data_IF_585626799095
#
_entry.id   IF_585626799095
#
_cell.length_a   1.000
_cell.length_b   1.000
_cell.length_c   1.000
_cell.angle_alpha   90.00
_cell.angle_beta   90.00
_cell.angle_gamma   90.00
#
_symmetry.space_group_name_H-M   'P 1'
#
loop_
_entity.id
_entity.type
_entity.pdbx_description
1 polymer ?
#
# COMPACT_ATOMS: atom_id res chain seq x y z
N UNK A 1 -0.33 15.55 -1.57
CA UNK A 1 0.69 15.94 -2.18
C UNK A 1 -0.26 17.18 -2.59
N UNK A 2 0.28 18.58 -3.01
CA UNK A 2 -0.40 19.83 -3.54
C UNK A 2 -0.93 19.52 -4.87
N UNK A 3 -1.47 20.86 -5.68
CA UNK A 3 -1.67 20.81 -6.83
C UNK A 3 -0.31 20.24 -8.08
N UNK A 4 0.60 20.31 -7.70
CA UNK A 4 2.31 20.05 -8.29
C UNK A 4 2.59 18.73 -8.13
N UNK A 5 2.16 18.05 -7.11
CA UNK A 5 2.71 16.56 -6.84
C UNK A 5 2.67 15.52 -7.72
N UNK A 6 4.01 15.21 -7.73
CA UNK A 6 3.95 13.55 -8.74
C UNK A 6 5.09 12.94 -8.62
N UNK A 7 4.66 11.81 -8.87
CA UNK A 7 5.49 10.60 -8.59
C UNK A 7 7.00 10.58 -8.55
N UNK A 8 8.19 10.20 -7.98
CA UNK A 8 9.48 9.91 -8.11
C UNK A 8 9.87 9.67 -9.04
N UNK A 9 9.17 8.66 -9.68
CA UNK A 9 9.59 8.14 -11.40
C UNK A 9 9.17 9.10 -12.32
N UNK A 10 8.42 9.80 -12.11
CA UNK A 10 7.91 10.71 -13.26
C UNK A 10 8.60 12.27 -13.12
N UNK A 11 8.90 12.65 -11.35
CA UNK A 11 10.05 13.75 -11.40
C UNK A 11 11.50 13.73 -12.24
N UNK A 12 11.99 12.34 -11.82
CA UNK A 12 13.10 11.52 -12.37
C UNK A 12 13.03 11.43 -14.60
N UNK A 13 11.57 11.69 -14.49
CA UNK A 13 11.50 10.93 -15.89
C UNK A 13 12.59 9.80 -16.56
N UNK A 14 12.12 8.97 -15.56
CA UNK A 14 12.96 7.66 -15.96
C UNK A 14 12.16 7.20 -16.82
N UNK A 15 12.83 6.15 -17.98
CA UNK A 15 12.46 5.65 -19.31
C UNK A 15 13.43 4.52 -19.34
N UNK A 16 12.98 3.56 -19.86
CA UNK A 16 13.66 2.30 -20.42
C UNK A 16 14.85 2.98 -21.12
N UNK A 17 15.63 2.34 -21.65
CA UNK A 17 16.25 2.69 -23.03
C UNK A 17 17.16 1.61 -23.09
N UNK A 18 16.90 0.28 -23.72
CA UNK A 18 17.82 -0.56 -23.59
C UNK A 18 17.74 -1.48 -22.36
N UNK A 19 19.20 -1.80 -22.57
CA UNK A 19 19.59 -2.60 -20.92
C UNK A 19 20.07 -1.23 -19.70
N UNK A 20 19.72 0.07 -20.08
CA UNK A 20 19.96 1.30 -19.70
C UNK A 20 18.78 1.74 -18.90
N UNK A 21 18.88 2.62 -18.14
CA UNK A 21 17.57 3.92 -18.08
C UNK A 21 18.11 5.16 -17.70
N UNK A 22 17.54 6.07 -18.81
CA UNK A 22 17.39 7.48 -18.93
C UNK A 22 16.89 8.02 -17.78
N UNK A 23 17.46 9.38 -17.18
CA UNK A 23 16.51 9.77 -16.28
C UNK A 23 17.46 11.31 -15.78
N UNK A 24 16.62 11.86 -14.82
CA UNK A 24 17.56 13.43 -14.53
C UNK A 24 18.78 12.57 -13.86
N UNK A 25 19.73 12.83 -13.66
CA UNK A 25 20.89 13.15 -13.39
C UNK A 25 21.85 14.62 -12.99
N UNK A 26 23.01 14.42 -12.44
CA UNK A 26 23.67 15.09 -11.68
C UNK A 26 24.33 16.17 -13.43
N UNK A 27 24.26 15.82 -14.15
CA UNK A 27 24.60 16.34 -15.64
C UNK A 27 22.79 17.12 -15.81
N UNK A 28 22.26 16.58 -15.75
CA UNK A 28 20.63 16.96 -15.93
C UNK A 28 20.07 17.23 -14.26
N UNK A 29 20.18 17.89 -13.83
CA UNK A 29 19.00 18.10 -12.29
C UNK A 29 17.94 18.49 -12.35
N UNK A 30 17.15 17.84 -11.42
CA UNK A 30 15.90 18.52 -10.51
C UNK A 30 16.16 19.52 -10.43
N UNK A 31 14.88 20.73 -11.06
CA UNK A 31 15.22 22.35 -11.01
C UNK A 31 14.02 22.54 -10.16
N UNK A 32 14.64 22.25 -8.93
CA UNK A 32 14.09 22.86 -7.84
C UNK A 32 15.05 23.18 -6.83
N UNK A 33 14.76 24.55 -5.94
CA UNK A 33 15.29 24.32 -4.44
C UNK A 33 14.82 23.99 -3.24
N UNK A 34 13.94 22.90 -3.66
CA UNK A 34 13.05 22.25 -2.52
C UNK A 34 12.33 21.30 -3.10
N UNK A 35 12.79 19.84 -2.69
CA UNK A 35 11.92 18.75 -3.01
C UNK A 35 12.06 18.02 -1.67
N UNK A 36 10.18 17.71 -1.54
CA UNK A 36 9.85 17.05 -0.41
C UNK A 36 9.26 15.61 -1.18
N UNK A 37 9.44 14.67 -0.30
CA UNK A 37 9.61 13.42 -0.76
C UNK A 37 8.50 12.83 0.27
N UNK A 38 7.12 12.51 -0.17
CA UNK A 38 6.25 11.83 0.97
C UNK A 38 7.04 10.32 1.04
N UNK A 39 6.07 9.34 2.01
CA UNK A 39 6.16 7.75 1.78
C UNK A 39 7.20 7.58 1.40
N UNK A 40 8.53 7.92 1.89
CA UNK A 40 10.26 7.70 2.35
C UNK A 40 10.59 6.01 2.38
N UNK A 41 9.31 5.75 3.05
CA UNK A 41 9.53 4.20 3.62
C UNK A 41 9.36 3.24 2.37
N UNK A 42 8.66 3.43 1.39
CA UNK A 42 8.41 2.97 0.11
C UNK A 42 9.75 3.25 -1.21
N UNK A 43 10.55 4.23 -0.76
CA UNK A 43 11.52 4.36 -1.42
C UNK A 43 12.80 3.45 -0.99
N UNK A 44 12.80 2.60 -1.88
CA UNK A 44 13.70 1.58 -2.69
C UNK A 44 15.12 2.02 -2.97
N UNK A 45 16.59 0.76 -2.94
CA UNK A 45 18.26 1.30 -2.99
C UNK A 45 18.35 2.04 -4.92
N UNK A 46 17.05 1.20 -5.08
CA UNK A 46 17.28 1.50 -7.04
C UNK A 46 17.22 2.92 -6.98
N UNK A 47 15.92 3.22 -6.45
CA UNK A 47 15.14 5.21 -7.17
C UNK A 47 15.75 5.81 -6.26
N UNK A 48 16.78 5.41 -5.09
CA UNK A 48 17.22 6.60 -4.26
C UNK A 48 18.34 6.76 -5.08
N UNK A 49 19.33 5.97 -6.18
CA UNK A 49 20.37 6.02 -6.82
C UNK A 49 20.36 6.57 -7.70
N UNK A 50 18.97 6.88 -8.30
CA UNK A 50 18.70 7.97 -9.41
C UNK A 50 18.36 9.33 -8.82
N UNK A 51 17.65 9.61 -7.54
CA UNK A 51 16.37 10.29 -6.89
C UNK A 51 18.06 11.21 -6.53
N UNK A 52 19.10 10.94 -5.75
CA UNK A 52 20.16 11.34 -5.14
C UNK A 52 20.90 12.29 -5.62
N UNK A 53 21.34 11.93 -7.00
CA UNK A 53 22.44 12.52 -7.80
C UNK A 53 21.31 13.63 -8.23
N UNK A 54 20.06 13.76 -8.81
CA UNK A 54 19.28 14.38 -9.47
C UNK A 54 19.14 16.00 -8.79
N UNK A 55 19.15 15.67 -7.70
CA UNK A 55 18.96 16.58 -6.46
C UNK A 55 20.37 17.44 -6.74
N UNK A 56 19.51 19.38 -7.38
CA UNK A 56 20.79 19.50 -7.56
C UNK A 56 21.67 20.42 -6.74
N UNK A 57 23.11 20.73 -6.78
CA UNK A 57 23.56 21.44 -5.70
C UNK A 57 23.21 22.56 -4.96
N UNK A 58 22.93 22.99 -3.79
CA UNK A 58 22.71 23.96 -2.92
C UNK A 58 20.80 23.76 -2.95
N UNK A 59 19.84 22.57 -3.52
CA UNK A 59 19.19 22.40 -3.21
C UNK A 59 18.69 21.88 -1.75
N UNK A 60 17.44 21.88 -1.08
CA UNK A 60 16.97 21.47 0.00
C UNK A 60 16.16 20.29 -0.28
N UNK A 61 16.21 19.27 0.26
CA UNK A 61 15.33 17.53 0.62
C UNK A 61 15.05 17.28 1.68
N UNK A 62 13.51 17.26 1.66
CA UNK A 62 12.83 16.67 2.81
C UNK A 62 12.65 15.44 2.34
N UNK A 63 12.66 14.41 3.46
CA UNK A 63 12.39 12.95 3.43
C UNK A 63 11.34 13.01 4.21
N UNK A 64 9.83 12.67 4.13
CA UNK A 64 9.33 12.38 4.97
C UNK A 64 8.50 11.09 4.90
N UNK A 65 8.86 9.71 6.00
CA UNK A 65 8.21 8.71 6.18
C UNK A 65 8.05 7.91 7.32
N UNK A 66 7.36 7.27 7.37
CA UNK A 66 7.50 6.38 8.71
C UNK A 66 8.55 5.26 8.62
N UNK A 67 9.32 5.10 9.91
CA UNK A 67 10.44 4.04 9.41
C UNK A 67 10.02 2.71 10.32
N UNK A 68 8.35 2.84 10.72
CA UNK A 68 7.61 1.84 11.42
C UNK A 68 6.93 0.76 10.83
N UNK A 69 6.46 1.87 9.47
CA UNK A 69 5.84 1.03 8.35
C UNK A 69 6.73 0.16 7.86
N UNK A 70 5.75 -0.53 6.59
CA UNK A 70 6.14 -1.89 5.99
C UNK A 70 7.84 -0.83 4.80
N UNK A 71 8.52 -1.40 4.68
CA UNK A 71 9.60 -0.96 3.49
C UNK A 71 9.55 -1.52 2.45
N UNK A 72 10.09 -0.50 1.21
CA UNK A 72 9.95 -0.95 0.20
C UNK A 72 10.00 -2.39 -0.39
N UNK A 73 9.37 -2.68 -1.50
CA UNK A 73 9.28 -3.59 -2.01
C UNK A 73 10.38 -4.44 -2.53
N UNK A 74 11.25 -2.97 -3.31
CA UNK A 74 12.66 -3.32 -3.90
C UNK A 74 13.98 -3.46 -2.77
N UNK A 75 15.20 -3.43 -3.15
CA UNK A 75 15.75 -3.66 -2.43
C UNK A 75 16.52 -2.38 -1.54
N UNK A 76 17.29 -2.61 -0.38
CA UNK A 76 17.03 -1.47 0.80
C UNK A 76 16.63 -1.43 1.30
N UNK A 77 16.78 -0.29 2.67
CA UNK A 77 15.70 0.42 3.77
C UNK A 77 16.49 1.53 3.52
N UNK A 78 16.00 2.69 2.69
CA UNK A 78 16.94 3.98 2.70
C UNK A 78 16.59 4.60 3.66
N UNK A 79 15.12 4.60 3.93
CA UNK A 79 14.68 5.63 5.07
C UNK A 79 15.24 5.15 6.33
N UNK A 80 15.61 3.85 7.01
CA UNK A 80 16.06 3.76 8.36
C UNK A 80 17.54 3.99 8.05
N UNK A 81 18.19 3.71 6.86
CA UNK A 81 19.93 3.78 6.69
C UNK A 81 19.83 5.28 7.07
N UNK A 82 19.62 6.08 6.14
CA UNK A 82 19.57 7.41 6.37
C UNK A 82 19.50 7.67 7.89
N UNK A 83 18.07 7.24 8.41
CA UNK A 83 18.31 7.84 9.94
C UNK A 83 19.11 7.28 11.20
N UNK A 84 19.92 6.25 10.59
CA UNK A 84 20.67 5.42 11.39
C UNK A 84 22.35 5.62 11.15
N UNK A 85 22.71 6.77 9.92
CA UNK A 85 24.14 6.84 9.52
C UNK A 85 24.41 8.23 10.13
N UNK A 86 23.33 8.59 11.03
CA UNK A 86 24.23 9.89 11.86
C UNK A 86 24.60 11.08 10.93
N UNK A 87 24.44 11.41 10.23
CA UNK A 87 24.97 12.32 8.96
C UNK A 87 23.80 13.13 8.39
N UNK A 88 22.25 12.71 8.39
CA UNK A 88 21.34 13.56 8.49
C UNK A 88 20.67 14.01 9.37
N UNK A 89 19.90 15.06 8.96
CA UNK A 89 19.20 15.94 10.27
C UNK A 89 17.87 14.87 10.38
N UNK A 90 17.32 14.74 11.47
CA UNK A 90 16.28 13.83 11.89
C UNK A 90 15.50 14.66 12.75
N UNK A 91 14.05 14.91 12.14
CA UNK A 91 12.65 15.48 13.37
C UNK A 91 11.84 14.51 13.29
N UNK A 92 11.83 13.58 14.74
CA UNK A 92 10.68 12.90 15.06
C UNK A 92 9.30 13.46 15.41
N UNK A 93 8.23 13.22 14.65
CA UNK A 93 6.99 14.21 14.80
C UNK A 93 6.24 12.70 16.62
N UNK A 94 5.96 13.28 17.26
CA UNK A 94 5.25 12.34 17.64
C UNK A 94 3.85 12.37 18.11
N UNK A 95 3.37 13.16 17.49
CA UNK A 95 1.97 13.82 17.94
C UNK A 95 1.23 13.37 16.57
N UNK A 96 0.45 12.39 16.87
CA UNK A 96 -0.48 11.88 15.55
C UNK A 96 -1.64 12.45 15.32
N UNK A 97 -1.60 13.03 14.31
CA UNK A 97 -2.79 13.77 14.23
C UNK A 97 -4.04 13.73 13.14
N UNK A 98 -3.53 12.59 12.77
CA UNK A 98 -4.52 11.81 11.47
C UNK A 98 -5.56 11.18 11.99
N UNK A 99 -5.01 10.27 13.69
CA UNK A 99 -6.05 9.23 14.22
C UNK A 99 -6.22 9.96 15.09
N UNK A 100 -7.59 9.57 16.02
CA UNK A 100 -7.68 10.12 17.26
C UNK A 100 -7.89 8.90 18.14
N UNK A 101 -8.25 8.43 19.47
CA UNK A 101 -8.46 7.64 20.23
C UNK A 101 -7.90 5.96 20.10
N UNK A 102 -8.75 5.21 19.96
CA UNK A 102 -8.23 3.70 20.26
C UNK A 102 -7.73 3.11 19.31
N UNK A 103 -7.56 3.56 18.09
CA UNK A 103 -6.64 3.27 16.62
C UNK A 103 -5.20 4.03 16.69
N UNK A 104 -5.03 5.08 17.39
CA UNK A 104 -3.77 5.43 17.90
C UNK A 104 -3.09 5.01 18.94
N UNK A 105 -3.75 4.64 19.88
CA UNK A 105 -3.25 3.81 21.23
C UNK A 105 -2.95 2.40 20.80
N UNK A 106 -3.77 1.69 19.80
CA UNK A 106 -3.48 0.18 19.54
C UNK A 106 -2.39 0.56 18.83
N UNK A 107 -2.06 1.40 17.66
CA UNK A 107 -0.58 1.76 17.22
C UNK A 107 0.40 1.41 17.94
N UNK A 108 0.71 2.52 18.81
CA UNK A 108 1.67 2.39 19.48
C UNK A 108 1.59 1.28 20.73
N UNK A 109 0.43 0.76 20.84
CA UNK A 109 0.38 -0.82 21.67
C UNK A 109 1.07 -2.15 20.51
N UNK A 110 0.99 -1.76 19.88
CA UNK A 110 1.24 -3.06 18.62
C UNK A 110 2.52 -2.58 18.38
N UNK A 111 3.04 -1.23 18.04
CA UNK A 111 5.05 -1.06 18.31
C UNK A 111 5.77 -1.64 19.45
N UNK A 112 4.90 -1.69 20.33
CA UNK A 112 5.75 -1.89 21.77
C UNK A 112 5.78 -3.36 21.93
N UNK A 113 4.95 -4.76 21.00
CA UNK A 113 5.23 -5.76 20.66
C UNK A 113 3.95 -6.34 21.61
N UNK A 114 2.93 -5.32 22.20
CA UNK A 114 2.07 -6.12 22.58
C UNK A 114 0.82 -6.58 22.25
N UNK A 115 0.15 -7.41 22.25
CA UNK A 115 -1.40 -7.90 21.86
C UNK A 115 -2.82 -7.51 22.87
N UNK A 116 -2.00 -6.99 23.89
CA UNK A 116 -3.33 -6.72 24.87
C UNK A 116 -3.88 -5.53 23.90
N UNK A 117 -4.39 -4.91 23.13
CA UNK A 117 -5.20 -3.69 22.90
C UNK A 117 -5.75 -3.18 23.63
N UNK A 118 -6.72 -2.58 23.25
CA UNK A 118 -7.95 -1.61 23.77
C UNK A 118 -9.01 -2.11 22.45
N UNK A 119 -10.86 -2.20 23.11
CA UNK A 119 -11.48 -2.37 22.00
C UNK A 119 -12.64 -1.66 22.36
N UNK A 120 -13.31 -0.72 21.27
CA UNK A 120 -14.23 -0.14 21.73
C UNK A 120 -15.21 -0.08 19.99
N UNK A 121 -15.71 0.86 19.62
CA UNK A 121 -16.25 1.18 18.64
C UNK A 121 -16.12 1.22 17.55
N UNK A 122 -14.59 1.98 17.61
CA UNK A 122 -13.74 2.11 16.51
C UNK A 122 -13.01 0.66 16.33
N UNK A 123 -12.90 -0.06 17.05
CA UNK A 123 -11.38 -1.02 16.98
C UNK A 123 -12.12 -2.41 17.71
N UNK A 124 -12.24 -3.27 16.39
CA UNK A 124 -12.03 -4.72 17.29
C UNK A 124 -11.36 -5.85 16.43
N UNK A 125 -11.54 -6.81 17.72
CA UNK A 125 -10.83 -7.98 16.73
C UNK A 125 -11.56 -9.07 17.25
N UNK A 126 -11.23 -10.15 16.26
CA UNK A 126 -12.48 -11.35 16.48
C UNK A 126 -11.67 -12.41 16.23
N UNK A 127 -11.67 -13.66 16.65
CA UNK A 127 -10.57 -14.81 16.89
C UNK A 127 -11.50 -16.05 16.37
N UNK A 128 -11.23 -16.60 15.90
CA UNK A 128 -11.72 -17.65 14.57
C UNK A 128 -10.62 -19.10 14.50
N UNK A 129 -11.38 -20.35 14.05
CA UNK A 129 -10.84 -21.54 13.97
C UNK A 129 -10.37 -21.80 12.56
N UNK A 130 -11.08 -21.14 12.00
CA UNK A 130 -10.81 -21.13 10.24
C UNK A 130 -10.56 -20.45 9.42
N UNK A 131 -10.21 -19.83 8.41
CA UNK A 131 -10.35 -18.77 7.26
C UNK A 131 -11.88 -18.49 6.95
N UNK A 132 -12.33 -19.77 6.85
CA UNK A 132 -13.76 -19.86 5.95
C UNK A 132 -14.91 -18.95 7.21
N UNK A 133 -14.93 -19.37 8.06
CA UNK A 133 -15.61 -18.71 9.72
C UNK A 133 -15.12 -17.29 9.66
N UNK A 134 -13.98 -17.26 9.15
CA UNK A 134 -13.09 -15.58 9.85
C UNK A 134 -13.90 -14.38 8.44
N UNK A 135 -13.46 -15.34 6.99
CA UNK A 135 -14.32 -14.84 5.58
C UNK A 135 -15.46 -14.29 6.39
N UNK A 136 -16.55 -15.45 6.72
CA UNK A 136 -18.07 -15.68 6.77
C UNK A 136 -18.58 -14.35 7.39
N UNK A 137 -17.97 -14.30 8.56
CA UNK A 137 -17.95 -13.32 9.64
C UNK A 137 -17.60 -11.92 9.34
N UNK A 138 -16.64 -11.75 8.44
CA UNK A 138 -16.01 -9.90 7.81
C UNK A 138 -17.22 -10.05 7.06
N UNK A 139 -17.31 -10.61 5.78
CA UNK A 139 -18.56 -10.29 5.30
C UNK A 139 -19.78 -10.10 5.56
N UNK A 140 -20.14 -10.61 6.78
CA UNK A 140 -21.22 -10.06 6.94
C UNK A 140 -21.52 -8.49 7.92
N UNK A 141 -20.16 -8.00 8.47
CA UNK A 141 -20.06 -6.78 8.44
C UNK A 141 -19.20 -5.36 7.89
N UNK A 142 -19.12 -6.34 6.50
CA UNK A 142 -18.67 -5.41 5.00
C UNK A 142 -19.38 -4.85 4.88
N UNK A 143 -18.94 -3.37 4.48
CA UNK A 143 -19.57 -2.50 3.74
C UNK A 143 -19.00 -2.30 2.29
N UNK A 144 -18.81 -2.41 1.47
CA UNK A 144 -18.55 -2.74 0.68
C UNK A 144 -18.09 -1.28 -0.16
N UNK A 145 -18.84 -0.12 -0.26
CA UNK A 145 -19.08 1.07 -0.89
C UNK A 145 -17.90 1.94 0.03
N UNK A 146 -17.53 2.10 1.36
CA UNK A 146 -16.94 2.15 2.02
C UNK A 146 -15.45 1.42 2.53
N UNK A 147 -15.18 0.35 2.92
CA UNK A 147 -14.53 -0.54 3.23
C UNK A 147 -13.61 -0.52 2.38
N UNK A 148 -11.96 -1.50 2.50
CA UNK A 148 -11.56 -2.42 2.03
C UNK A 148 -11.08 -3.37 2.96
N UNK A 149 -10.93 -4.67 2.17
CA UNK A 149 -10.14 -5.57 2.84
C UNK A 149 -8.76 -5.78 2.52
N UNK A 150 -8.14 -5.96 3.57
CA UNK A 150 -6.81 -5.59 3.38
C UNK A 150 -6.24 -7.43 4.06
N UNK A 151 -5.12 -8.22 3.43
CA UNK A 151 -4.67 -9.24 3.75
C UNK A 151 -2.90 -8.81 2.95
N UNK A 152 -2.53 -9.77 4.17
CA UNK A 152 -1.24 -9.81 3.92
C UNK A 152 -0.88 -10.74 2.42
N UNK A 153 -1.26 -11.64 2.04
CA UNK A 153 -1.30 -12.65 0.76
C UNK A 153 -2.11 -12.20 -0.56
N UNK A 154 -1.55 -12.63 -1.85
CA UNK A 154 -1.71 -12.15 -2.69
C UNK A 154 -3.25 -14.00 -3.01
N UNK A 155 -2.29 -15.59 -3.03
CA UNK A 155 -2.96 -16.42 -3.35
C UNK A 155 -3.22 -17.34 -2.56
N UNK A 156 -2.89 -17.23 -1.22
CA UNK A 156 -3.14 -18.70 -0.41
C UNK A 156 -4.21 -18.28 0.14
N UNK A 157 -5.18 -19.09 0.40
CA UNK A 157 -5.70 -19.81 0.88
C UNK A 157 -7.31 -19.01 1.01
N UNK A 158 -8.30 -19.05 1.77
CA UNK A 158 -9.10 -18.17 1.01
C UNK A 158 -9.38 -17.23 1.78
N UNK A 159 -8.28 -16.57 2.59
CA UNK A 159 -7.81 -15.53 2.97
C UNK A 159 -6.81 -14.56 2.15
N UNK A 160 -6.78 -15.12 1.23
CA UNK A 160 -5.71 -14.29 -0.05
C UNK A 160 -6.54 -13.02 -0.78
N UNK A 161 -6.03 -12.12 -0.99
CA UNK A 161 -6.43 -11.88 -1.83
C UNK A 161 -7.55 -12.16 -2.91
N UNK A 162 -7.15 -12.82 -3.96
CA UNK A 162 -7.72 -13.00 -5.36
C UNK A 162 -8.78 -13.78 -4.44
N UNK A 163 -9.25 -14.69 -3.61
CA UNK A 163 -10.07 -15.34 -2.95
C UNK A 163 -11.04 -14.18 -2.81
N UNK A 164 -10.36 -13.77 -1.87
CA UNK A 164 -11.50 -12.34 -1.08
C UNK A 164 -12.37 -11.28 -2.65
N UNK A 165 -11.29 -10.82 -3.00
CA UNK A 165 -12.22 -10.37 -4.25
C UNK A 165 -13.17 -10.90 -4.77
N UNK A 166 -12.96 -12.19 -5.28
CA UNK A 166 -14.27 -13.08 -5.96
C UNK A 166 -15.50 -13.63 -4.97
N UNK A 167 -15.11 -13.39 -3.36
CA UNK A 167 -16.39 -13.44 -2.51
C UNK A 167 -16.94 -12.26 -2.53
N UNK A 168 -16.26 -11.44 -2.58
CA UNK A 168 -16.72 -10.12 -2.13
C UNK A 168 -17.41 -10.21 -3.32
N UNK A 169 -17.29 -10.22 -4.58
CA UNK A 169 -17.76 -9.95 -6.11
C UNK A 169 -19.07 -10.45 -6.07
N UNK A 170 -18.76 -12.02 -6.10
CA UNK A 170 -19.96 -12.98 -5.80
C UNK A 170 -21.39 -12.13 -4.70
N UNK A 171 -21.10 -11.64 -3.87
CA UNK A 171 -22.11 -11.41 -2.90
C UNK A 171 -22.85 -10.09 -2.92
N UNK A 172 -22.55 -9.41 -3.93
CA UNK A 172 -22.48 -7.55 -4.39
C UNK A 172 -23.92 -8.31 -5.42
N UNK A 173 -25.16 -7.73 -4.95
CA UNK A 173 -26.49 -8.10 -5.51
C UNK A 173 -26.34 -7.29 -7.00
N UNK A 174 -27.20 -7.80 -8.15
CA UNK A 174 -27.39 -6.96 -9.05
C UNK A 174 -26.31 -6.43 -10.24
N UNK A 175 -24.86 -6.84 -10.01
CA UNK A 175 -23.78 -6.51 -11.06
C UNK A 175 -24.33 -6.67 -12.10
N UNK A 176 -24.13 -5.92 -13.09
CA UNK A 176 -24.01 -5.73 -14.64
C UNK A 176 -23.02 -6.59 -15.44
N UNK A 177 -23.01 -7.80 -15.63
CA UNK A 177 -21.68 -8.24 -16.62
C UNK A 177 -21.55 -7.54 -17.78
N UNK A 178 -20.20 -7.12 -17.77
CA UNK A 178 -19.10 -6.22 -18.78
C UNK A 178 -18.52 -7.57 -19.70
N UNK A 179 -17.56 -7.95 -19.18
CA UNK A 179 -16.23 -8.71 -19.69
C UNK A 179 -15.93 -9.85 -19.19
N UNK A 180 -15.10 -10.65 -19.75
CA UNK A 180 -14.43 -11.87 -18.87
C UNK A 180 -12.34 -11.22 -19.62
N UNK A 181 -11.82 -11.64 -18.55
CA UNK A 181 -10.22 -11.63 -18.41
C UNK A 181 -9.26 -12.42 -17.89
N UNK A 182 -8.83 -13.16 -18.33
CA UNK A 182 -7.78 -14.18 -17.57
C UNK A 182 -8.52 -14.64 -16.57
N UNK A 183 -9.43 -15.00 -16.76
CA UNK A 183 -10.86 -15.75 -16.27
C UNK A 183 -11.43 -15.33 -14.92
N UNK A 184 -10.97 -13.66 -14.84
CA UNK A 184 -12.08 -13.35 -13.96
C UNK A 184 -12.93 -12.24 -14.28
N UNK A 185 -13.98 -12.16 -14.19
CA UNK A 185 -15.18 -11.06 -14.74
C UNK A 185 -15.19 -10.15 -14.15
N UNK A 186 -15.60 -9.15 -15.04
CA UNK A 186 -15.81 -7.56 -14.95
C UNK A 186 -17.08 -7.49 -14.73
N UNK A 187 -17.52 -6.73 -13.83
CA UNK A 187 -18.61 -6.22 -13.74
C UNK A 187 -18.88 -4.11 -13.60
N UNK A 188 -19.54 -3.79 -14.44
CA UNK A 188 -20.30 -2.26 -13.78
C UNK A 188 -20.19 -1.91 -12.68
N UNK A 189 -19.85 -0.94 -12.02
CA UNK A 189 -19.77 -0.84 -10.71
C UNK A 189 -18.66 -1.61 -10.02
N UNK A 190 -17.73 -2.31 -10.54
CA UNK A 190 -16.58 -3.24 -10.00
C UNK A 190 -15.63 -2.11 -9.45
N UNK A 191 -14.70 -2.48 -8.06
CA UNK A 191 -13.30 -1.82 -8.09
C UNK A 191 -12.53 -2.42 -8.63
N UNK A 192 -11.84 -1.94 -9.34
CA UNK A 192 -10.29 -2.25 -9.42
C UNK A 192 -9.17 -1.16 -9.19
N UNK A 193 -8.60 -2.21 -8.96
CA UNK A 193 -6.96 -1.41 -8.80
C UNK A 193 -5.70 -1.67 -10.15
N UNK A 194 -5.47 -0.06 -10.92
CA UNK A 194 -4.06 -0.62 -11.91
C UNK A 194 -2.92 -0.82 -11.02
N UNK A 195 -2.40 -1.65 -11.91
CA UNK A 195 -0.95 -2.58 -11.45
C UNK A 195 0.14 -2.26 -11.96
N UNK A 196 -0.10 -1.34 -12.92
CA UNK A 196 1.12 -0.53 -14.09
C UNK A 196 0.50 0.44 -13.89
N UNK A 197 1.87 1.25 -14.61
CA UNK A 197 1.69 3.35 -14.53
C UNK A 197 1.77 3.28 -16.06
N UNK A 198 1.01 3.83 -16.98
CA UNK A 198 1.04 3.97 -17.95
C UNK A 198 0.30 5.94 -17.97
N UNK A 199 1.55 6.70 -18.39
CA UNK A 199 1.91 8.02 -18.53
C UNK A 199 0.74 8.35 -19.29
N UNK A 200 1.29 7.45 -20.73
CA UNK A 200 -0.16 8.11 -22.02
C UNK A 200 -1.51 8.02 -21.48
N UNK A 201 -1.99 7.25 -21.23
CA UNK A 201 -3.23 6.85 -20.67
C UNK A 201 -3.85 7.92 -19.37
N UNK A 202 -2.58 8.18 -18.57
CA UNK A 202 -2.65 9.07 -17.27
C UNK A 202 -3.09 8.29 -15.93
N UNK A 203 -3.05 6.85 -16.05
CA UNK A 203 -2.89 6.53 -14.72
C UNK A 203 -2.16 5.83 -14.40
N UNK A 204 -1.66 5.47 -13.02
CA UNK A 204 -0.58 5.05 -12.00
C UNK A 204 -1.00 3.91 -11.33
N UNK A 205 0.15 2.90 -11.18
CA UNK A 205 0.41 1.73 -10.51
C UNK A 205 -0.17 2.28 -8.93
N UNK A 206 -1.33 1.53 -8.58
CA UNK A 206 -1.61 1.93 -7.48
C UNK A 206 -2.87 2.48 -7.18
N UNK A 207 -3.58 3.63 -8.48
CA UNK A 207 -4.51 3.97 -8.71
C UNK A 207 -6.09 2.89 -8.41
N UNK A 208 -6.89 3.52 -8.17
CA UNK A 208 -8.34 2.54 -7.45
C UNK A 208 -9.60 3.27 -8.45
N UNK A 209 -10.24 2.83 -8.80
CA UNK A 209 -11.11 3.26 -9.43
C UNK A 209 -12.61 2.60 -9.86
N UNK A 210 -13.91 3.10 -10.35
CA UNK A 210 -15.00 1.70 -10.51
C UNK A 210 -15.12 1.76 -11.51
N UNK A 211 -15.32 1.02 -12.49
CA UNK A 211 -16.11 0.59 -13.95
C UNK A 211 -17.77 1.16 -14.10
N UNK A 212 -17.48 2.29 -14.75
CA UNK A 212 -18.91 3.20 -15.25
C UNK A 212 -19.61 2.46 -16.19
N UNK A 213 -18.92 2.00 -16.96
CA UNK A 213 -19.75 1.65 -18.52
C UNK A 213 -18.63 0.68 -19.17
N UNK A 214 -19.26 -0.32 -20.33
CA UNK A 214 -18.59 -0.91 -20.97
C UNK A 214 -19.23 -0.88 -22.61
N UNK A 215 -18.67 -0.77 -23.53
CA UNK A 215 -19.23 0.12 -25.14
C UNK A 215 -18.14 -0.17 -26.19
N UNK A 216 -18.42 -1.13 -26.81
CA UNK A 216 -17.63 -1.22 -28.00
C UNK A 216 -16.13 -1.95 -27.88
N UNK A 217 -15.98 -2.48 -26.82
CA UNK A 217 -14.67 -2.86 -26.41
C UNK A 217 -13.84 -1.79 -25.21
N UNK A 218 -14.21 -0.69 -24.92
CA UNK A 218 -13.56 0.30 -24.37
C UNK A 218 -14.60 0.36 -23.02
N UNK A 219 -13.84 0.23 -21.81
CA UNK A 219 -13.95 0.31 -20.51
C UNK A 219 -13.51 1.58 -20.05
N UNK A 220 -15.09 2.37 -19.21
CA UNK A 220 -14.94 4.17 -18.46
C UNK A 220 -14.42 3.13 -17.01
N UNK A 221 -14.06 3.64 -16.72
CA UNK A 221 -12.83 4.10 -15.54
C UNK A 221 -13.42 5.07 -14.40
N UNK A 222 -14.26 5.12 -13.65
CA UNK A 222 -13.97 6.67 -12.50
C UNK A 222 -13.05 6.61 -11.23
N UNK A 223 -12.31 7.05 -11.56
CA UNK A 223 -10.82 7.54 -10.67
C UNK A 223 -11.54 8.53 -9.71
N UNK A 224 -10.75 8.95 -8.59
CA UNK A 224 -10.89 9.93 -7.88
C UNK A 224 -11.34 11.40 -8.51
N UNK A 225 -10.78 11.36 -9.56
CA UNK A 225 -10.14 13.28 -9.90
C UNK A 225 -10.93 12.85 -11.23
N UNK A 226 -11.63 12.18 -11.94
CA UNK A 226 -11.35 11.56 -13.40
C UNK A 226 -11.90 10.69 -13.78
N UNK A 227 -12.39 10.43 -15.16
CA UNK A 227 -12.81 9.32 -16.04
C UNK A 227 -11.81 8.89 -17.13
N UNK A 228 -11.39 7.41 -17.00
CA UNK A 228 -10.46 7.50 -18.41
C UNK A 228 -11.27 6.44 -18.93
N UNK A 229 -10.86 6.24 -20.47
CA UNK A 229 -11.65 5.11 -21.07
C UNK A 229 -10.01 4.17 -21.60
N UNK A 230 -9.88 3.07 -20.83
CA UNK A 230 -9.26 2.52 -21.24
C UNK A 230 -9.65 0.77 -22.47
N UNK A 231 -9.16 0.86 -22.96
CA UNK A 231 -8.77 -0.08 -24.04
C UNK A 231 -8.45 -1.86 -23.80
N UNK A 232 -8.65 -2.57 -24.75
CA UNK A 232 -8.38 -4.06 -24.34
C UNK A 232 -7.02 -4.17 -23.69
N UNK A 233 -5.93 -3.57 -24.49
CA UNK A 233 -4.70 -3.64 -23.84
C UNK A 233 -4.27 -3.38 -22.47
N UNK A 234 -4.97 -2.27 -21.96
CA UNK A 234 -4.59 -1.87 -20.21
C UNK A 234 -5.87 -3.19 -19.25
N UNK A 235 -6.16 -3.69 -20.19
CA UNK A 235 -7.17 -4.74 -19.03
C UNK A 235 -5.95 -5.92 -18.57
N UNK A 236 -5.03 -6.04 -18.86
CA UNK A 236 -3.63 -6.88 -18.31
C UNK A 236 -3.16 -5.76 -17.17
N UNK A 237 -3.09 -4.81 -17.00
CA UNK A 237 -3.01 -3.54 -15.75
C UNK A 237 -4.00 -3.45 -14.63
N UNK A 238 -5.17 -4.39 -14.73
CA UNK A 238 -5.79 -4.28 -13.70
C UNK A 238 -6.47 -5.26 -12.86
N UNK A 239 -6.63 -5.06 -11.73
CA UNK A 239 -6.75 -6.37 -10.64
C UNK A 239 -8.57 -6.07 -10.27
N UNK A 240 -9.50 -6.66 -9.49
CA UNK A 240 -10.80 -6.83 -8.67
C UNK A 240 -9.65 -5.87 -7.23
N UNK A 241 -10.39 -5.05 -6.79
CA UNK A 241 -9.85 -4.72 -5.74
C UNK A 241 -10.75 -4.16 -4.73
N UNK A 242 -11.53 -4.89 -3.93
CA UNK A 242 -12.49 -5.29 -2.84
C UNK A 242 -11.30 -5.76 -1.77
N UNK A 243 -10.82 -6.09 -2.48
CA UNK A 243 -9.23 -6.76 -1.07
C UNK A 243 -8.32 -6.16 -2.19
N UNK A 244 -6.95 -5.49 -0.89
CA UNK A 244 -5.74 -5.25 -1.80
C UNK A 244 -5.18 -6.29 -0.62
N UNK A 245 -3.53 -5.79 -0.67
CA UNK A 245 -2.69 -6.48 -0.05
C UNK A 245 -2.39 -5.22 0.94
N UNK A 246 -1.72 -5.62 1.63
CA UNK A 246 -1.32 -4.45 3.48
C UNK A 246 -0.41 -3.46 2.19
N UNK A 247 0.55 -3.90 1.79
CA UNK A 247 1.61 -3.57 0.68
C UNK A 247 0.94 -2.40 -0.40
N UNK A 248 -0.02 -3.05 -0.60
CA UNK A 248 -0.92 -1.87 -1.85
C UNK A 248 -1.74 -0.59 -1.34
N UNK A 249 -1.93 -0.73 0.03
CA UNK A 249 -2.61 -0.11 0.31
C UNK A 249 -1.87 1.24 1.06
N UNK A 250 -0.51 0.77 1.53
CA UNK A 250 0.43 1.68 1.78
C UNK A 250 -0.21 3.45 0.63
N UNK A 251 0.24 4.56 1.70
CA UNK A 251 0.08 5.88 1.08
C UNK A 251 -1.70 6.07 0.98
N UNK A 252 -2.86 5.25 1.11
CA UNK A 252 -3.93 5.51 0.97
C UNK A 252 -4.42 5.40 2.32
N UNK A 253 -5.84 6.21 2.32
CA UNK A 253 -6.33 6.56 3.19
C UNK A 253 -8.17 5.83 3.08
N UNK A 254 -8.38 5.07 4.18
CA UNK A 254 -9.60 4.14 4.06
C UNK A 254 -10.57 4.87 5.37
N UNK A 255 -11.41 4.74 5.07
CA UNK A 255 -12.92 4.83 6.31
C UNK A 255 -12.66 3.64 6.91
N UNK A 256 -13.44 2.62 6.42
CA UNK A 256 -13.16 1.45 7.46
C UNK A 256 -12.19 0.51 6.66
N UNK A 257 -11.21 -0.18 7.46
CA UNK A 257 -10.51 -1.26 7.25
C UNK A 257 -10.77 -2.30 7.65
N UNK A 258 -11.37 -3.75 6.92
CA UNK A 258 -10.82 -5.03 7.24
C UNK A 258 -10.08 -5.73 7.30
N UNK A 259 -9.21 -6.30 8.14
CA UNK A 259 -7.54 -7.20 8.19
C UNK A 259 -7.81 -8.31 8.69
N UNK A 260 -8.08 -9.32 7.52
CA UNK A 260 -7.99 -10.83 7.68
C UNK A 260 -6.27 -11.22 8.11
N UNK A 261 -5.87 -11.90 9.24
CA UNK A 261 -4.76 -12.41 9.24
C UNK A 261 -5.03 -14.25 9.38
N UNK A 262 -4.16 -14.99 8.49
CA UNK A 262 -4.56 -16.39 8.99
C UNK A 262 -3.38 -16.99 9.50
N UNK A 263 -3.69 -17.95 9.93
CA UNK A 263 -1.90 -18.65 10.51
C UNK A 263 -1.83 -19.31 8.97
N UNK A 264 -2.39 -19.69 8.06
CA UNK A 264 -2.00 -20.43 6.86
C UNK A 264 -0.89 -19.47 6.34
N UNK A 265 -0.97 -18.01 6.77
CA UNK A 265 0.04 -17.10 5.99
C UNK A 265 1.55 -16.74 7.28
N UNK A 266 1.23 -17.49 8.66
CA UNK A 266 2.08 -16.77 9.27
C UNK A 266 3.89 -16.47 9.21
N UNK A 267 3.94 -17.04 8.01
CA UNK A 267 5.06 -16.36 7.47
C UNK A 267 5.49 -15.10 7.00
N UNK A 268 3.84 -14.74 6.56
CA UNK A 268 4.41 -13.25 6.38
C UNK A 268 3.94 -12.34 7.24
N UNK A 269 3.57 -12.81 8.32
CA UNK A 269 2.93 -11.88 9.76
C UNK A 269 3.55 -11.50 10.30
N UNK A 270 4.10 -9.84 10.08
CA UNK A 270 4.93 -8.85 11.05
C UNK A 270 4.10 -8.40 11.53
N UNK A 271 4.81 -7.37 12.69
CA UNK A 271 4.26 -6.36 13.30
C UNK A 271 4.11 -4.99 12.50
N UNK A 272 4.94 -5.09 11.39
CA UNK A 272 5.07 -3.78 10.63
C UNK A 272 3.66 -4.15 10.04
N UNK A 273 3.05 -5.43 9.65
CA UNK A 273 2.04 -5.69 8.24
C UNK A 273 0.80 -4.86 9.37
N UNK A 274 0.73 -5.77 10.86
CA UNK A 274 -0.50 -5.48 11.64
C UNK A 274 -0.60 -4.01 11.95
N UNK A 275 0.65 -3.10 11.93
CA UNK A 275 0.49 -1.23 12.33
C UNK A 275 0.31 -0.61 11.04
N UNK A 276 0.93 -1.08 9.53
CA UNK A 276 0.59 -0.48 8.48
C UNK A 276 -0.84 -0.87 7.97
N UNK A 277 -1.39 -1.95 8.40
CA UNK A 277 -2.52 -2.37 7.98
C UNK A 277 -4.06 -1.33 9.01
N UNK A 278 -3.60 -1.25 10.12
CA UNK A 278 -3.91 -0.72 11.10
C UNK A 278 -4.27 0.86 11.03
N UNK A 279 -2.95 1.41 10.68
CA UNK A 279 -2.66 3.24 10.21
C UNK A 279 -3.14 3.81 8.80
N UNK A 280 -4.07 2.42 8.09
CA UNK A 280 -4.63 2.76 6.99
C UNK A 280 -5.98 3.26 7.42
N UNK A 281 -6.66 2.93 8.70
CA UNK A 281 -7.93 3.23 9.04
C UNK A 281 -8.38 4.72 9.19
N UNK A 282 -9.32 5.66 8.92
CA UNK A 282 -9.79 6.50 9.26
C UNK A 282 -10.79 6.06 10.95
N UNK A 283 -11.46 5.93 10.68
CA UNK A 283 -13.11 5.44 11.06
C UNK A 283 -13.05 4.32 12.54
N UNK A 284 -12.69 3.15 11.11
CA UNK A 284 -12.94 1.72 12.00
C UNK A 284 -11.94 1.09 11.27
N UNK A 285 -11.39 -0.01 12.53
CA UNK A 285 -10.62 -1.05 12.34
C UNK A 285 -11.44 -2.27 12.71
N UNK A 286 -11.27 -3.42 11.68
CA UNK A 286 -11.94 -4.94 12.26
C UNK A 286 -11.25 -5.79 11.52
N UNK A 287 -10.44 -6.61 13.24
CA UNK A 287 -9.45 -7.36 13.07
C UNK A 287 -9.94 -8.72 12.77
N UNK A 288 -9.80 -9.55 12.04
CA UNK A 288 -10.27 -10.98 12.14
C UNK A 288 -9.45 -12.20 11.97
N UNK A 289 -9.18 -12.53 13.30
CA UNK A 289 -7.78 -13.61 12.96
C UNK A 289 -8.14 -14.87 13.42
N UNK A 290 -7.65 -15.66 12.59
CA UNK A 290 -7.45 -17.36 12.65
C UNK A 290 -6.12 -17.82 13.43
N UNK A 291 -6.93 -18.60 14.13
CA UNK A 291 -5.76 -19.45 15.52
C UNK A 291 -4.94 -17.78 16.53
N UNK A 292 -4.17 -17.99 16.39
CA UNK A 292 -2.80 -16.91 17.01
C UNK A 292 -2.13 -15.97 16.10
N UNK A 293 -2.47 -15.98 14.83
CA UNK A 293 -2.00 -15.17 14.10
C UNK A 293 -2.10 -13.81 14.17
N UNK A 294 -2.88 -13.09 14.61
CA UNK A 294 -2.61 -11.68 15.60
C UNK A 294 -1.55 -11.60 16.49
N UNK A 295 -1.34 -12.37 17.96
CA UNK A 295 -0.57 -12.49 18.48
C UNK A 295 0.69 -12.82 18.03
N UNK A 296 0.83 -13.44 16.81
CA UNK A 296 1.96 -14.09 16.42
C UNK A 296 2.95 -13.01 15.77
N UNK A 297 1.63 -11.95 14.98
CA UNK A 297 2.38 -11.22 14.12
C UNK A 297 2.89 -10.18 15.18
N UNK A 298 2.08 -9.51 15.85
CA UNK A 298 2.79 -8.18 16.78
C UNK A 298 3.89 -8.90 17.48
N UNK A 299 4.13 -10.12 18.04
CA UNK A 299 5.13 -10.22 18.63
C UNK A 299 6.45 -10.74 17.52
N UNK A 300 6.23 -10.71 16.19
CA UNK A 300 7.06 -11.38 15.08
C UNK A 300 7.26 -10.12 14.76
N UNK A 301 8.72 -9.50 15.45
CA UNK A 301 9.94 -8.92 14.78
C UNK A 301 10.84 -8.98 13.69
N UNK A 302 10.83 -10.31 12.85
CA UNK A 302 11.16 -10.54 11.92
C UNK A 302 10.89 -9.53 10.94
N UNK A 303 11.87 -8.54 10.89
CA UNK A 303 12.12 -8.13 9.64
C UNK A 303 13.02 -8.67 8.69
N UNK A 304 12.49 -9.22 7.73
CA UNK A 304 14.00 -9.84 6.89
C UNK A 304 15.05 -8.98 6.97
N UNK A 305 15.83 -9.04 7.83
CA UNK A 305 17.57 -8.10 7.90
C UNK A 305 17.77 -7.70 6.64
N UNK A 306 17.32 -6.53 5.75
CA UNK A 306 17.62 -6.25 4.78
C UNK A 306 19.51 -5.36 5.26
N UNK A 307 20.11 -6.79 4.30
CA UNK A 307 21.98 -6.10 4.41
C UNK A 307 21.87 -5.18 3.46
N UNK A 308 22.01 -3.90 3.99
CA UNK A 308 22.66 -2.12 3.36
C UNK A 308 23.90 -1.87 4.10
N UNK A 309 24.82 -1.97 2.79
CA UNK A 309 25.57 -1.14 2.76
C UNK A 309 25.98 0.79 3.32
N UNK A 310 24.73 1.05 2.67
CA UNK A 310 24.51 2.53 2.79
C UNK A 310 24.62 3.20 4.13
N UNK A 311 24.41 3.10 5.43
CA UNK A 311 25.23 3.45 6.11
C UNK A 311 26.78 3.44 6.44
N UNK A 312 27.51 2.55 6.36
CA UNK A 312 28.80 2.37 5.99
C UNK A 312 29.39 3.60 4.57
N UNK A 313 28.92 3.22 3.73
CA UNK A 313 29.30 4.30 2.81
C UNK A 313 28.64 5.90 3.27
N UNK A 314 27.78 6.45 3.48
CA UNK A 314 27.36 7.31 4.16
C UNK A 314 28.48 7.66 5.10
N UNK A 315 29.14 6.57 6.38
CA UNK A 315 29.37 7.25 7.00
C UNK A 315 31.29 7.77 6.46
N UNK A 316 31.72 6.85 5.76
CA UNK A 316 33.40 6.50 5.57
C UNK A 316 33.70 6.90 3.82
N UNK A 317 32.48 7.74 3.02
CA UNK A 317 32.43 8.20 1.75
C UNK A 317 32.58 9.55 2.15
#
# INVERSE_FOLDING_TARGET
CGENGQTVHKLLNLRPCGDTVLCKSEGDPIDAGLIIVDEVSMLDLEIASYLFPAVRNGAIIILCGDDNQLESVGYGKVLADLIDCGKVEVYRLYQIMRQSGTICENASIILSGSAEIKLDESFSLHRYTSDNEAVKAMMSNLKYECSFVLSPVKKKGEAGVYALNKIIQESIPNLTYCFSYNNENFHIGDRIIMTQTNYDQGYFNGDIGTISSFCEGILSVTFFDKVLSLSRDDFANMQLAYSITVHKSQGSEIDDVHIILSDSCKNMLTRRIVYTAITRAKSHVYIYSVGDAFEYAVKNKAEHQRRSNLVYRIQNG
#
